data_IF_950116441206
#
_entry.id   IF_950116441206
#
_cell.length_a   1.000
_cell.length_b   1.000
_cell.length_c   1.000
_cell.angle_alpha   90.00
_cell.angle_beta   90.00
_cell.angle_gamma   90.00
#
_symmetry.space_group_name_H-M   'P 1'
#
loop_
_entity.id
_entity.type
_entity.pdbx_description
1 polymer ?
#
# COMPACT_ATOMS: atom_id res chain seq x y z
N UNK A 1 4.19 -29.36 -10.80
CA UNK A 1 5.39 -29.20 -10.42
C UNK A 1 4.59 -28.78 -8.75
N UNK A 2 4.78 -29.61 -7.53
CA UNK A 2 4.35 -29.13 -6.25
C UNK A 2 4.43 -28.17 -5.58
N UNK A 3 4.39 -27.24 -5.81
CA UNK A 3 4.88 -25.96 -5.12
C UNK A 3 4.90 -26.17 -4.01
N UNK A 4 5.79 -26.34 -3.13
CA UNK A 4 5.75 -26.36 -1.75
C UNK A 4 5.28 -24.79 -0.70
N UNK A 5 5.19 -24.77 0.10
CA UNK A 5 4.68 -23.86 0.80
C UNK A 5 6.29 -23.26 1.23
N UNK A 6 6.50 -21.70 1.16
CA UNK A 6 7.37 -21.17 1.60
C UNK A 6 7.82 -21.36 3.08
N UNK A 7 9.12 -21.57 3.66
CA UNK A 7 9.37 -21.62 5.04
C UNK A 7 9.38 -20.28 5.50
N UNK A 8 9.67 -19.78 6.98
CA UNK A 8 9.86 -18.47 7.16
C UNK A 8 11.13 -18.14 6.94
N UNK A 9 12.06 -18.98 6.76
CA UNK A 9 13.27 -18.51 6.72
C UNK A 9 13.14 -17.48 5.62
N UNK A 10 12.77 -18.46 4.52
CA UNK A 10 13.14 -17.60 2.93
C UNK A 10 12.33 -16.71 2.75
N UNK A 11 11.17 -16.52 3.50
CA UNK A 11 10.57 -15.05 3.12
C UNK A 11 11.27 -13.88 4.19
N UNK A 12 11.89 -14.10 4.97
CA UNK A 12 12.73 -13.53 5.49
C UNK A 12 13.96 -12.79 4.57
N UNK A 13 14.48 -13.66 4.43
CA UNK A 13 15.80 -13.19 3.44
C UNK A 13 15.24 -12.49 2.64
N UNK A 14 14.19 -13.35 1.31
CA UNK A 14 13.28 -12.18 0.18
C UNK A 14 13.57 -11.48 0.49
N UNK A 15 12.94 -10.48 1.62
CA UNK A 15 12.19 -9.66 2.08
C UNK A 15 13.29 -8.54 3.05
N UNK A 16 14.87 -9.26 3.63
CA UNK A 16 15.39 -8.18 4.12
C UNK A 16 16.48 -8.15 2.61
N UNK A 17 16.39 -8.72 1.49
CA UNK A 17 17.22 -8.38 -0.05
C UNK A 17 16.75 -7.22 -0.63
N UNK A 18 14.85 -7.48 -0.36
CA UNK A 18 13.90 -6.11 -0.79
C UNK A 18 14.31 -5.20 -0.42
N UNK A 19 14.34 -5.15 1.09
CA UNK A 19 14.97 -3.60 1.73
C UNK A 19 15.97 -3.15 1.09
N UNK A 20 16.84 -3.64 1.25
CA UNK A 20 18.33 -3.57 0.37
C UNK A 20 18.26 -2.99 -0.80
N UNK A 21 17.49 -3.65 -2.31
CA UNK A 21 17.09 -3.24 -2.91
C UNK A 21 16.57 -1.86 -3.50
N UNK A 22 15.34 -1.85 -2.49
CA UNK A 22 14.73 -0.62 -2.46
C UNK A 22 15.38 0.39 -2.27
N UNK A 23 16.80 0.71 -1.20
CA UNK A 23 17.50 1.70 -1.02
C UNK A 23 17.81 2.16 -1.84
N UNK A 24 18.03 1.75 -3.06
CA UNK A 24 19.09 1.63 -4.11
C UNK A 24 18.35 1.83 -5.99
N UNK A 25 17.24 1.44 -6.21
CA UNK A 25 16.81 1.10 -7.14
C UNK A 25 14.94 1.57 -7.43
N UNK A 26 14.54 1.92 -6.17
CA UNK A 26 13.33 2.31 -6.46
C UNK A 26 12.91 3.12 -6.34
N UNK A 27 11.36 4.41 -6.63
CA UNK A 27 11.00 5.15 -6.21
C UNK A 27 11.34 6.07 -5.46
N UNK A 28 11.79 7.68 -5.44
CA UNK A 28 12.50 8.56 -4.32
C UNK A 28 11.63 8.31 -2.81
N UNK A 29 10.33 8.01 -2.59
CA UNK A 29 9.62 7.66 -1.76
C UNK A 29 9.89 6.28 -1.37
N UNK A 30 10.29 4.91 -1.81
CA UNK A 30 10.72 3.99 -1.66
C UNK A 30 11.88 3.91 -0.79
N UNK A 31 13.12 4.50 -1.92
CA UNK A 31 14.11 4.93 -1.13
C UNK A 31 14.52 5.60 0.13
N UNK A 32 13.78 6.02 0.29
CA UNK A 32 13.55 7.48 1.78
C UNK A 32 13.41 6.44 2.57
N UNK A 33 12.17 5.77 2.81
CA UNK A 33 11.51 4.58 3.40
C UNK A 33 12.90 3.53 4.07
N UNK A 34 12.99 2.95 3.00
CA UNK A 34 14.02 1.92 2.73
C UNK A 34 15.86 2.21 3.22
N UNK A 35 15.96 2.95 3.06
CA UNK A 35 17.43 4.17 3.38
C UNK A 35 17.32 4.13 4.61
N UNK A 36 16.33 4.87 5.29
CA UNK A 36 15.79 5.00 6.85
C UNK A 36 15.78 3.77 7.96
N UNK A 37 15.26 2.69 7.59
CA UNK A 37 15.21 1.38 8.04
C UNK A 37 16.77 1.17 8.49
N UNK A 38 17.85 0.80 7.06
CA UNK A 38 19.27 0.44 6.82
C UNK A 38 19.75 1.35 7.60
N UNK A 39 19.85 2.65 7.88
CA UNK A 39 20.50 3.72 8.00
C UNK A 39 20.49 3.78 9.61
N UNK A 40 19.70 2.88 10.48
CA UNK A 40 19.28 3.14 11.71
C UNK A 40 19.77 1.69 12.59
N UNK A 41 20.35 1.08 12.81
CA UNK A 41 20.30 -0.47 13.48
C UNK A 41 19.23 -0.84 14.44
N UNK A 42 18.95 0.66 14.99
CA UNK A 42 17.64 0.28 15.78
C UNK A 42 16.56 0.32 15.68
N UNK A 43 16.21 0.75 13.91
CA UNK A 43 14.85 0.95 13.24
C UNK A 43 14.99 -0.71 12.71
N UNK A 44 16.23 -1.04 12.02
CA UNK A 44 16.41 -2.14 11.83
C UNK A 44 15.98 -3.07 12.33
N UNK A 45 16.58 -3.50 13.86
CA UNK A 45 16.30 -4.70 14.40
C UNK A 45 14.43 -4.38 14.74
N UNK A 46 14.09 -3.23 15.12
CA UNK A 46 12.62 -3.65 14.74
C UNK A 46 11.65 -3.54 13.92
N UNK A 47 12.27 -2.95 13.15
CA UNK A 47 11.34 -3.50 11.85
C UNK A 47 11.69 -4.95 11.52
N UNK A 48 12.77 -5.66 11.42
CA UNK A 48 12.61 -7.47 11.51
C UNK A 48 12.23 -7.74 12.53
N UNK A 49 11.88 -7.19 13.65
CA UNK A 49 10.68 -8.14 14.69
C UNK A 49 9.49 -7.91 14.44
N UNK A 50 9.28 -6.46 13.74
CA UNK A 50 7.26 -6.46 13.63
C UNK A 50 7.50 -7.47 12.14
N UNK A 51 8.37 -6.87 11.81
CA UNK A 51 7.95 -8.27 10.39
C UNK A 51 7.95 -9.91 10.39
N UNK A 52 8.81 -10.18 11.12
CA UNK A 52 8.70 -11.31 11.85
C UNK A 52 7.79 -12.15 12.09
N UNK A 53 7.00 -11.14 12.64
CA UNK A 53 5.73 -11.51 13.47
C UNK A 53 4.74 -11.60 12.22
N UNK A 54 4.78 -10.98 11.10
CA UNK A 54 3.69 -10.48 9.79
C UNK A 54 4.40 -12.25 8.95
N UNK A 55 5.71 -12.48 8.89
CA UNK A 55 6.36 -13.41 8.42
C UNK A 55 5.71 -14.98 8.64
N UNK A 56 5.40 -15.20 10.02
CA UNK A 56 5.26 -16.26 10.71
C UNK A 56 3.40 -16.30 10.39
N UNK A 57 2.98 -15.25 10.55
CA UNK A 57 1.55 -15.55 10.26
C UNK A 57 1.13 -15.97 8.57
N UNK A 58 2.33 -16.01 7.51
CA UNK A 58 2.36 -16.15 5.98
C UNK A 58 2.97 -17.63 6.32
N UNK A 59 4.17 -18.16 6.77
CA UNK A 59 4.79 -19.13 6.73
C UNK A 59 3.74 -20.22 7.60
N UNK A 60 3.28 -19.78 8.56
CA UNK A 60 2.41 -20.71 9.12
C UNK A 60 1.17 -21.29 8.49
N UNK A 61 0.69 -20.97 7.21
CA UNK A 61 -0.15 -21.59 6.51
C UNK A 61 0.61 -23.05 5.84
N UNK A 62 -0.45 -24.01 5.45
CA UNK A 62 -0.06 -24.99 5.09
C UNK A 62 0.61 -25.33 3.38
N UNK A 63 -0.16 -24.54 3.14
CA UNK A 63 -0.16 -24.64 1.36
C UNK A 63 0.16 -23.08 0.77
N UNK A 64 0.25 -23.13 -0.55
CA UNK A 64 0.85 -21.62 -1.35
C UNK A 64 -0.48 -20.60 -1.59
N UNK A 65 -1.76 -21.11 -1.59
CA UNK A 65 -2.79 -20.86 -2.15
C UNK A 65 -3.13 -19.81 -0.57
N UNK A 66 -3.18 -20.66 0.47
CA UNK A 66 -3.44 -19.45 1.96
C UNK A 66 -2.32 -18.91 2.48
N UNK A 67 -1.28 -18.90 2.00
CA UNK A 67 0.20 -17.93 2.01
C UNK A 67 -0.15 -16.95 1.22
N UNK A 68 -0.73 -17.33 0.56
CA UNK A 68 -0.65 -15.41 -0.91
C UNK A 68 -2.21 -14.92 -0.24
N UNK A 69 -3.23 -15.79 0.57
CA UNK A 69 -4.06 -14.91 0.84
C UNK A 69 -3.97 -14.35 2.03
N UNK A 70 -3.03 -15.24 2.94
CA UNK A 70 -2.51 -14.64 4.48
C UNK A 70 -1.93 -13.15 4.06
N UNK A 71 -0.47 -13.46 3.07
CA UNK A 71 0.14 -12.38 2.45
C UNK A 71 -0.50 -11.24 1.84
N UNK A 72 -1.44 -10.98 1.16
CA UNK A 72 -2.70 -10.26 0.44
C UNK A 72 -3.52 -9.26 1.81
N UNK A 73 -3.48 -10.56 2.77
CA UNK A 73 -4.19 -9.92 4.25
C UNK A 73 -3.17 -9.07 4.93
N UNK A 74 -2.10 -9.19 4.82
CA UNK A 74 -0.85 -8.42 5.49
C UNK A 74 -1.00 -7.33 4.80
N UNK A 75 -0.86 -7.18 3.14
CA UNK A 75 -0.41 -6.28 2.61
C UNK A 75 -2.04 -5.14 2.92
N UNK A 76 -3.13 -5.50 2.85
CA UNK A 76 -4.30 -4.72 3.20
C UNK A 76 -4.10 -3.74 4.17
N UNK A 77 -3.15 -5.06 5.69
CA UNK A 77 -3.35 -4.26 6.89
C UNK A 77 -2.32 -3.32 7.14
N UNK A 78 -1.11 -2.98 6.42
CA UNK A 78 -0.19 -2.36 5.93
C UNK A 78 -0.32 -1.06 5.35
N UNK A 79 -1.51 -0.57 4.08
CA UNK A 79 -2.31 -0.06 3.42
C UNK A 79 -2.62 1.09 4.53
N UNK A 80 -3.51 0.25 5.72
CA UNK A 80 -4.11 0.80 7.03
C UNK A 80 -3.35 2.00 7.81
N UNK A 81 -2.40 0.81 8.00
CA UNK A 81 -1.38 1.46 9.32
C UNK A 81 -0.51 2.58 8.34
N UNK A 82 -0.73 2.53 7.14
CA UNK A 82 0.10 3.93 6.39
C UNK A 82 -0.46 4.99 6.18
N UNK A 83 -1.89 5.25 6.21
CA UNK A 83 -3.02 6.04 5.65
C UNK A 83 -3.02 7.04 6.88
N UNK A 84 -2.76 7.01 7.89
CA UNK A 84 -1.96 7.96 9.01
C UNK A 84 -1.47 8.58 8.43
N UNK A 85 -0.17 8.62 7.69
CA UNK A 85 1.46 9.42 7.14
C UNK A 85 0.81 9.73 6.15
N UNK A 86 0.25 9.22 5.48
CA UNK A 86 0.08 9.35 4.10
C UNK A 86 -1.11 10.93 4.15
N UNK A 87 -2.39 10.70 5.18
CA UNK A 87 -3.39 11.75 5.21
C UNK A 87 -2.15 13.11 5.72
N UNK A 88 -1.19 12.90 6.75
CA UNK A 88 -1.06 13.90 7.48
C UNK A 88 -0.08 14.32 5.93
N UNK A 89 0.43 14.14 4.98
CA UNK A 89 1.67 13.97 3.87
C UNK A 89 1.05 14.99 3.07
N UNK A 90 -0.54 14.71 3.24
CA UNK A 90 -1.06 14.56 1.70
C UNK A 90 -2.41 16.47 1.98
N UNK A 91 -2.25 16.46 3.36
CA UNK A 91 -3.44 17.24 3.89
C UNK A 91 -2.74 18.76 5.02
N UNK A 92 -0.92 18.25 4.44
CA UNK A 92 -0.55 19.32 5.71
C UNK A 92 -0.88 19.86 6.50
N UNK A 93 -1.52 19.19 7.61
CA UNK A 93 -2.20 19.34 8.49
C UNK A 93 -1.22 20.18 9.62
N UNK A 94 -2.15 21.37 9.90
CA UNK A 94 -0.77 21.78 11.29
C UNK A 94 -1.10 22.15 12.60
N UNK A 95 -0.57 23.17 13.78
CA UNK A 95 -1.17 23.55 14.29
C UNK A 95 -2.38 22.91 15.00
N UNK A 96 -3.44 23.37 15.86
CA UNK A 96 -4.06 22.62 16.48
C UNK A 96 -4.98 21.36 16.13
N UNK A 97 -4.95 21.54 15.17
CA UNK A 97 -5.88 20.68 14.24
C UNK A 97 -5.09 19.00 14.30
N UNK A 98 -3.26 19.33 13.79
CA UNK A 98 -2.54 18.13 13.84
C UNK A 98 -2.34 17.52 15.27
N UNK A 99 -2.27 18.22 16.43
CA UNK A 99 -2.84 17.72 18.07
C UNK A 99 -3.88 17.32 17.88
N UNK A 100 -4.94 17.83 17.55
CA UNK A 100 -6.30 16.79 17.50
C UNK A 100 -6.44 15.71 16.73
N UNK A 101 -5.54 15.61 15.81
CA UNK A 101 -5.32 14.76 14.79
C UNK A 101 -4.72 13.53 15.44
N UNK A 102 -3.47 13.73 15.93
CA UNK A 102 -3.01 13.17 17.18
C UNK A 102 -3.66 12.04 17.99
N UNK A 103 -4.79 13.55 18.69
CA UNK A 103 -5.32 12.69 19.88
C UNK A 103 -6.32 11.69 19.59
N UNK A 104 -6.77 11.83 18.16
CA UNK A 104 -8.03 10.70 17.38
C UNK A 104 -7.46 9.30 18.01
N UNK A 105 -5.85 9.50 17.27
CA UNK A 105 -5.58 8.19 17.23
C UNK A 105 -5.12 7.60 18.21
N UNK A 106 -3.85 8.76 18.99
CA UNK A 106 -3.28 7.63 20.44
C UNK A 106 -3.36 8.29 21.85
N UNK A 107 -4.94 9.46 21.69
CA UNK A 107 -5.46 9.32 22.59
C UNK A 107 -4.56 10.81 23.62
N UNK A 108 -5.12 10.59 24.92
CA UNK A 108 -4.31 11.68 25.93
C UNK A 108 -2.91 11.61 25.70
N UNK A 109 -2.13 11.14 25.11
CA UNK A 109 -0.42 10.73 25.20
C UNK A 109 0.13 11.95 24.60
N UNK A 110 1.35 12.01 24.95
CA UNK A 110 2.42 13.17 24.81
C UNK A 110 2.23 13.59 22.89
N UNK A 111 2.06 14.40 22.96
CA UNK A 111 1.74 14.68 21.16
C UNK A 111 3.55 14.22 20.88
N UNK A 112 4.77 14.58 21.08
CA UNK A 112 5.88 15.05 20.57
C UNK A 112 5.97 13.52 20.33
N UNK A 113 5.38 12.54 21.22
CA UNK A 113 5.90 10.75 21.03
C UNK A 113 5.01 10.34 20.73
N UNK A 114 3.36 10.63 20.23
CA UNK A 114 2.83 10.36 19.13
C UNK A 114 3.33 10.73 17.87
N UNK A 115 3.84 12.04 17.34
CA UNK A 115 4.34 12.41 16.29
C UNK A 115 5.60 11.58 15.80
N UNK A 116 6.37 11.16 16.70
CA UNK A 116 7.61 10.18 16.72
C UNK A 116 7.06 8.79 16.59
N UNK A 117 6.13 8.54 17.01
CA UNK A 117 5.57 7.04 17.15
C UNK A 117 5.42 6.62 15.90
N UNK A 118 3.94 7.82 15.32
CA UNK A 118 3.68 7.48 14.22
C UNK A 118 4.62 7.42 12.91
N UNK A 119 5.37 8.35 13.06
CA UNK A 119 6.77 8.54 11.74
C UNK A 119 7.69 7.13 11.93
N UNK A 120 7.98 7.12 13.08
CA UNK A 120 8.32 5.40 13.24
C UNK A 120 7.70 4.80 12.31
N UNK A 121 6.68 4.19 12.96
CA UNK A 121 5.65 3.11 12.74
C UNK A 121 5.53 2.97 11.06
N UNK A 122 4.84 4.28 10.48
CA UNK A 122 5.49 4.38 8.82
C UNK A 122 6.35 4.10 8.08
N UNK A 123 7.45 4.32 8.88
CA UNK A 123 8.84 3.84 8.27
C UNK A 123 8.50 2.49 8.10
N UNK A 124 8.14 1.57 9.39
CA UNK A 124 8.51 0.44 9.30
C UNK A 124 7.60 -0.66 8.32
N UNK A 125 6.26 -0.27 8.46
CA UNK A 125 5.16 -0.86 7.78
C UNK A 125 5.39 -0.70 6.37
N UNK A 126 6.06 0.52 5.49
CA UNK A 126 5.85 1.22 4.58
C UNK A 126 7.32 0.33 4.03
N UNK A 127 8.00 -0.20 4.11
CA UNK A 127 9.19 -1.37 4.35
C UNK A 127 8.67 -2.59 4.01
N UNK A 128 7.93 -3.10 5.02
CA UNK A 128 7.13 -4.22 4.95
C UNK A 128 5.84 -4.40 4.12
N UNK A 129 5.37 -3.33 3.62
CA UNK A 129 4.64 -3.50 2.46
C UNK A 129 5.52 -3.56 1.06
N UNK A 130 6.46 -2.75 0.96
CA UNK A 130 7.32 -3.50 -0.17
C UNK A 130 7.73 -4.56 -0.41
N UNK A 131 7.99 -5.32 0.76
CA UNK A 131 8.68 -6.76 0.74
C UNK A 131 6.96 -7.54 0.63
N UNK A 132 5.98 -7.10 0.86
CA UNK A 132 4.86 -7.79 0.64
C UNK A 132 4.08 -8.04 -0.48
N UNK A 133 4.85 -6.71 -1.56
CA UNK A 133 4.44 -6.55 -3.14
C UNK A 133 5.51 -7.57 -3.58
N UNK A 134 6.72 -7.47 -3.14
CA UNK A 134 7.75 -8.53 -4.33
C UNK A 134 7.29 -9.54 -3.93
N UNK A 135 7.17 -10.51 -2.38
CA UNK A 135 7.00 -11.87 -2.35
C UNK A 135 5.94 -12.01 -2.84
N UNK A 136 4.82 -11.15 -3.24
CA UNK A 136 3.54 -11.38 -3.76
C UNK A 136 3.60 -11.77 -5.20
N UNK A 137 4.54 -10.80 -6.25
CA UNK A 137 5.01 -10.96 -7.28
C UNK A 137 6.11 -11.88 -7.81
N UNK A 138 6.99 -11.87 -7.00
CA UNK A 138 8.20 -12.43 -7.14
C UNK A 138 8.45 -14.10 -6.89
N UNK A 139 7.97 -14.12 -5.80
CA UNK A 139 8.04 -15.71 -5.14
C UNK A 139 7.00 -16.35 -5.32
N UNK A 140 5.64 -15.56 -5.11
CA UNK A 140 4.15 -16.28 -4.87
C UNK A 140 3.85 -16.42 -6.47
N UNK A 141 4.35 -15.88 -7.31
CA UNK A 141 3.46 -15.64 -8.89
C UNK A 141 2.39 -14.92 -8.70
N UNK A 142 2.12 -14.32 -7.80
CA UNK A 142 0.84 -13.40 -7.40
C UNK A 142 0.73 -11.75 -7.99
N UNK A 143 1.15 -12.49 -9.40
CA UNK A 143 1.05 -10.98 -10.54
C UNK A 143 -0.24 -10.23 -10.53
N UNK A 144 -1.32 -10.85 -10.45
CA UNK A 144 -2.56 -10.09 -10.08
C UNK A 144 -2.85 -9.56 -9.19
N UNK A 145 -2.25 -9.30 -8.20
CA UNK A 145 -2.46 -8.74 -7.22
C UNK A 145 -2.35 -6.81 -6.96
N UNK A 146 -1.77 -6.70 -7.78
CA UNK A 146 -0.40 -5.22 -7.53
C UNK A 146 -2.00 -3.99 -8.29
N UNK A 147 -2.51 -4.40 -9.23
CA UNK A 147 -3.43 -3.60 -9.48
C UNK A 147 -4.79 -3.43 -8.98
N UNK A 148 -5.60 -4.41 -8.22
CA UNK A 148 -5.74 -4.13 -7.36
C UNK A 148 -6.53 -3.75 -5.92
N UNK A 149 -4.83 -4.12 -5.65
CA UNK A 149 -3.81 -3.47 -4.27
C UNK A 149 -4.16 -1.94 -4.33
N UNK A 150 -3.44 -1.73 -5.69
CA UNK A 150 -3.69 0.24 -5.62
C UNK A 150 -4.61 0.45 -5.51
N UNK A 151 -5.82 -0.08 -6.57
CA UNK A 151 -7.56 0.33 -6.31
C UNK A 151 -8.10 0.54 -5.12
N UNK A 152 -7.40 -0.28 -3.83
CA UNK A 152 -7.83 -0.71 -2.86
C UNK A 152 -7.25 0.46 -2.63
N UNK A 153 -5.63 0.69 -1.99
CA UNK A 153 -4.97 1.62 -1.49
C UNK A 153 -5.60 3.05 -1.74
N UNK A 154 -6.02 3.29 -3.01
CA UNK A 154 -6.97 4.88 -3.27
C UNK A 154 -8.12 5.15 -2.62
N UNK A 155 -9.21 3.92 -2.76
CA UNK A 155 -10.23 3.60 -1.92
C UNK A 155 -10.21 3.60 -0.76
N UNK A 156 -9.05 3.03 0.26
CA UNK A 156 -9.32 3.18 1.48
C UNK A 156 -8.51 4.95 1.75
N UNK A 157 -7.73 4.90 1.16
CA UNK A 157 -6.98 6.23 1.35
C UNK A 157 -8.46 7.30 1.04
N UNK A 158 -9.12 7.70 0.03
CA UNK A 158 -10.44 8.11 0.09
C UNK A 158 -11.56 8.24 0.99
N UNK A 159 -11.63 6.78 1.84
CA UNK A 159 -12.39 6.60 3.08
C UNK A 159 -11.61 7.56 4.21
N UNK A 160 -10.44 7.21 4.39
CA UNK A 160 -9.79 7.20 5.66
C UNK A 160 -9.52 9.21 5.60
N UNK A 161 -9.47 10.05 4.55
CA UNK A 161 -9.66 10.83 4.57
C UNK A 161 -10.91 11.87 4.63
N UNK A 162 -12.18 10.90 4.05
CA UNK A 162 -13.57 11.35 4.54
C UNK A 162 -13.86 11.36 5.89
N UNK A 163 -13.34 10.77 6.17
CA UNK A 163 -13.18 10.23 7.78
C UNK A 163 -12.92 11.14 8.91
N UNK A 164 -11.10 11.58 8.41
CA UNK A 164 -10.51 12.35 8.98
C UNK A 164 -10.96 14.08 8.79
N UNK A 165 -11.36 14.66 7.53
CA UNK A 165 -11.45 15.48 7.03
C UNK A 165 -12.83 15.86 7.92
N UNK A 166 -13.63 15.15 8.33
CA UNK A 166 -15.29 15.57 8.92
C UNK A 166 -14.99 15.47 10.33
N UNK A 167 -13.90 14.33 11.09
CA UNK A 167 -13.54 14.41 12.64
C UNK A 167 -12.73 15.51 12.72
N UNK A 168 -12.23 16.26 11.99
CA UNK A 168 -11.05 17.66 12.22
C UNK A 168 -11.87 18.58 11.80
N UNK A 169 -12.61 18.87 11.43
CA UNK A 169 -13.89 20.11 10.89
C UNK A 169 -14.47 21.01 11.86
N UNK A 170 -14.19 22.16 12.29
CA UNK A 170 -14.44 22.94 13.48
C UNK A 170 -15.37 24.19 13.20
N UNK A 171 -15.14 25.03 11.88
CA UNK A 171 -15.65 26.08 11.50
C UNK A 171 -16.95 25.28 11.05
N UNK A 172 -18.42 26.10 11.30
CA UNK A 172 -19.37 25.69 9.87
C UNK A 172 -19.12 25.88 8.52
N UNK A 173 -18.31 26.64 8.23
CA UNK A 173 -17.72 26.58 6.83
C UNK A 173 -17.17 25.58 6.51
N UNK A 174 -15.92 24.92 7.34
CA UNK A 174 -15.27 23.45 7.80
C UNK A 174 -16.74 22.58 6.93
N UNK A 175 -16.96 22.28 8.23
CA UNK A 175 -18.14 21.50 7.81
C UNK A 175 -19.39 21.57 6.79
N UNK A 176 -19.40 22.90 6.25
CA UNK A 176 -20.36 22.67 5.17
C UNK A 176 -19.72 22.19 3.94
N UNK A 177 -18.12 22.29 3.83
CA UNK A 177 -16.87 22.03 2.89
C UNK A 177 -16.99 20.70 2.70
N UNK A 178 -16.86 20.14 3.53
CA UNK A 178 -16.72 18.55 4.13
C UNK A 178 -17.79 17.55 4.01
N UNK A 179 -19.44 18.41 4.05
CA UNK A 179 -20.58 17.86 3.73
C UNK A 179 -20.85 16.67 2.64
N UNK A 180 -20.21 17.27 1.80
CA UNK A 180 -20.42 15.96 0.63
C UNK A 180 -19.66 14.55 0.79
N UNK A 181 -18.54 14.69 1.41
CA UNK A 181 -17.82 13.50 1.33
C UNK A 181 -18.26 12.53 2.71
N UNK A 182 -18.82 13.47 3.75
CA UNK A 182 -19.20 12.81 4.88
C UNK A 182 -20.65 11.83 4.47
N UNK A 183 -21.40 12.59 3.22
CA UNK A 183 -22.48 11.94 3.05
C UNK A 183 -21.88 10.72 2.02
N UNK A 184 -20.80 10.57 1.21
CA UNK A 184 -20.51 9.67 0.68
C UNK A 184 -19.41 8.35 1.47
N UNK A 185 -19.01 8.76 2.64
CA UNK A 185 -18.42 8.10 3.94
C UNK A 185 -19.09 6.41 3.44
N UNK A 186 -20.48 6.39 3.51
CA UNK A 186 -21.35 5.05 3.73
C UNK A 186 -20.39 4.31 2.58
N UNK A 187 -20.89 4.81 1.55
CA UNK A 187 -20.69 3.90 0.42
C UNK A 187 -18.88 4.00 0.09
N UNK A 188 -17.87 4.66 0.46
CA UNK A 188 -16.40 4.27 0.38
C UNK A 188 -16.10 3.45 0.92
N UNK A 189 -16.83 3.51 2.42
CA UNK A 189 -16.71 2.06 3.36
C UNK A 189 -16.98 0.87 2.94
N UNK A 190 -18.37 0.84 1.98
CA UNK A 190 -18.95 -0.29 1.18
C UNK A 190 -17.93 -1.02 0.21
N UNK A 191 -17.17 0.13 -0.68
CA UNK A 191 -15.78 -0.07 -1.75
C UNK A 191 -14.74 -0.75 -1.29
N UNK A 192 -14.47 -0.29 -0.27
CA UNK A 192 -13.39 -0.82 0.59
C UNK A 192 -13.40 -2.13 1.18
N UNK A 193 -14.82 -2.60 1.89
CA UNK A 193 -15.09 -3.69 1.71
C UNK A 193 -14.82 -4.49 0.61
N UNK A 194 -15.96 -4.58 -0.43
CA UNK A 194 -15.99 -5.16 -1.79
C UNK A 194 -14.44 -5.89 -2.07
N UNK A 195 -13.75 -4.51 -2.28
CA UNK A 195 -12.38 -4.83 -3.12
C UNK A 195 -11.67 -5.65 -2.02
N UNK A 196 -11.66 -5.62 -0.58
CA UNK A 196 -10.77 -6.18 0.46
C UNK A 196 -11.60 -7.52 -0.12
N UNK A 197 -12.66 -7.73 -0.15
CA UNK A 197 -13.48 -9.05 -0.26
C UNK A 197 -12.75 -9.91 -1.41
N UNK A 198 -12.85 -9.20 -2.71
CA UNK A 198 -12.12 -9.43 -4.02
C UNK A 198 -10.47 -9.90 -4.04
N UNK A 199 -9.94 -9.18 -3.59
CA UNK A 199 -8.62 -9.29 -3.22
C UNK A 199 -8.17 -10.52 -2.29
N UNK A 200 -9.02 -10.89 -1.60
CA UNK A 200 -8.77 -11.95 -0.57
C UNK A 200 -9.56 -13.46 -1.48
N UNK A 201 -10.76 -13.29 -2.13
CA UNK A 201 -10.83 -13.86 -3.20
C UNK A 201 -10.66 -14.37 -4.34
N UNK A 202 -9.75 -14.03 -4.99
CA UNK A 202 -9.20 -14.14 -6.30
C UNK A 202 -8.39 -15.02 -6.14
N UNK A 203 -8.34 -15.88 -7.36
CA UNK A 203 -7.36 -16.93 -7.80
C UNK A 203 -6.14 -16.72 -7.92
N UNK A 204 -5.18 -18.00 -7.22
CA UNK A 204 -3.75 -17.63 -7.41
C UNK A 204 -3.25 -17.59 -8.55
N UNK A 205 -3.58 -18.71 -9.88
CA UNK A 205 -3.99 -18.87 -10.96
C UNK A 205 -5.19 -18.93 -11.91
N UNK A 206 -5.39 -17.43 -12.11
CA UNK A 206 -6.59 -16.96 -12.76
C UNK A 206 -6.61 -17.66 -14.24
N UNK A 207 -7.56 -18.44 -15.13
CA UNK A 207 -7.50 -18.90 -16.15
C UNK A 207 -7.27 -18.05 -16.95
N UNK A 208 -6.18 -18.07 -18.31
CA UNK A 208 -5.80 -17.10 -19.36
C UNK A 208 -5.91 -16.08 -19.70
N UNK A 209 -6.72 -14.91 -18.52
CA UNK A 209 -6.82 -13.82 -19.33
C UNK A 209 -5.82 -12.49 -18.85
N UNK A 210 -4.98 -12.93 -17.69
CA UNK A 210 -3.97 -12.12 -17.32
C UNK A 210 -2.70 -11.74 -17.80
N UNK A 211 -2.37 -12.63 -18.65
CA UNK A 211 -1.49 -12.43 -19.49
C UNK A 211 -1.31 -10.57 -20.20
N UNK A 212 -2.80 -10.72 -20.15
CA UNK A 212 -3.21 -9.23 -20.87
C UNK A 212 -2.39 -7.80 -19.80
N UNK A 213 -2.61 -8.43 -18.95
CA UNK A 213 -1.85 -7.13 -17.57
C UNK A 213 -0.57 -7.28 -17.30
N UNK A 214 -0.15 -8.26 -17.67
CA UNK A 214 1.66 -8.74 -17.29
C UNK A 214 1.97 -7.41 -19.40
N UNK A 215 1.15 -8.00 -20.37
CA UNK A 215 1.74 -7.58 -21.87
C UNK A 215 1.15 -5.50 -21.65
N UNK A 216 0.15 -5.25 -20.41
CA UNK A 216 -0.31 -3.65 -20.50
C UNK A 216 0.56 -2.83 -19.69
N UNK A 217 1.95 -3.90 -18.75
CA UNK A 217 2.87 -2.93 -18.41
C UNK A 217 3.53 -1.85 -18.66
N UNK A 218 3.77 -0.72 -18.53
CA UNK A 218 4.52 0.11 -19.73
C UNK A 218 5.83 -0.22 -19.49
N UNK A 219 6.52 -0.89 -20.77
CA UNK A 219 7.87 -1.59 -20.68
C UNK A 219 8.43 -0.16 -21.14
N UNK A 220 8.15 0.89 -21.12
CA UNK A 220 8.81 2.42 -21.62
C UNK A 220 8.51 2.63 -23.13
N UNK A 221 8.35 1.31 -23.70
CA UNK A 221 8.97 1.42 -25.22
C UNK A 221 7.46 1.78 -25.95
N UNK A 222 6.74 2.62 -25.67
CA UNK A 222 5.69 3.49 -26.41
C UNK A 222 6.45 4.28 -27.17
N UNK A 223 6.29 3.50 -28.26
CA UNK A 223 6.30 4.17 -30.22
C UNK A 223 5.20 4.78 -29.93
N UNK A 224 5.15 5.98 -30.58
CA UNK A 224 4.30 6.98 -30.79
C UNK A 224 3.94 6.32 -32.62
N UNK A 225 3.11 6.30 -33.06
CA UNK A 225 2.23 5.65 -33.77
C UNK A 225 2.05 6.92 -34.11
N UNK A 226 3.31 6.78 -36.00
CA UNK A 226 3.14 7.98 -36.94
C UNK A 226 1.49 7.73 -37.02
N UNK A 227 0.91 9.03 -37.02
CA UNK A 227 -0.18 9.62 -37.30
C UNK A 227 -0.23 9.69 -39.08
N UNK A 228 -0.53 8.06 -39.57
CA UNK A 228 -1.04 8.49 -41.48
C UNK A 228 -2.01 9.64 -41.75
N UNK A 229 -1.23 10.70 -41.65
CA UNK A 229 -2.26 11.82 -42.37
C UNK A 229 -2.52 11.25 -43.85
N UNK A 230 -3.68 11.04 -43.90
CA UNK A 230 -4.11 11.13 -45.60
C UNK A 230 -3.96 12.27 -46.24
N UNK A 231 -2.85 12.21 -46.94
CA UNK A 231 -3.14 13.43 -48.19
C UNK A 231 -4.32 13.13 -49.12
N UNK A 232 -5.16 14.05 -48.71
CA UNK A 232 -6.20 14.51 -50.00
C UNK A 232 -5.89 14.52 -51.21
N UNK A 233 -5.86 13.55 -51.80
CA UNK A 233 -5.40 13.41 -53.36
C UNK A 233 -5.88 14.67 -53.94
N UNK A 234 -5.32 15.35 -54.60
CA UNK A 234 -5.74 16.44 -55.58
C UNK A 234 -6.06 15.64 -56.73
N UNK A 235 -7.85 15.86 -57.50
CA UNK A 235 -7.66 15.22 -58.80
C UNK A 235 -8.53 16.29 -59.39
N UNK A 236 -8.17 16.37 -60.26
CA UNK A 236 -8.16 17.72 -61.22
C UNK A 236 -9.78 17.98 -61.66
#
# INVERSE_FOLDING_TARGET
>A
MVIHAYNHTRLMEESEARVEMSAIFDSPADTLVASRILGHPHAYRRWEAEHDRLMRSVSGQTNVDRQVTALRSTALSLVHRKAMFDYLRDREITGRKRHRFFSLFYGSRDYVNAVLAEHSSYVRCSSSYLCTQYLAEHLMEDYALEEPLQIYEQWHGEYFRAFCDGALAETEEEKQAVAPMEVLKPLLKHQVAEARQAILQMPLKPAKHWREVQIRKSTGDTQKMRVLFAVPGRIN
#
